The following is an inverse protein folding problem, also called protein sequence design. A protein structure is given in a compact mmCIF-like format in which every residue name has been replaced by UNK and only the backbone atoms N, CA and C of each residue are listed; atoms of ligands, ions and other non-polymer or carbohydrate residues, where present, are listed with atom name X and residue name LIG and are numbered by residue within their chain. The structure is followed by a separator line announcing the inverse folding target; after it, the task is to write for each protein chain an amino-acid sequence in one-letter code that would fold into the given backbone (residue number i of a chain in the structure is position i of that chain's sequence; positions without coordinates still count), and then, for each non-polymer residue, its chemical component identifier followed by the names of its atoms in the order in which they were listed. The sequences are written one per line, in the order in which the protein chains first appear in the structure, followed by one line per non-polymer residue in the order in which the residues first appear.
data_IF_918864484560
#
_entry.id   IF_918864484560
#
_cell.length_a   1.000
_cell.length_b   1.000
_cell.length_c   1.000
_cell.angle_alpha   90.00
_cell.angle_beta   90.00
_cell.angle_gamma   90.00
#
_symmetry.space_group_name_H-M   'P 1'
#
loop_
_entity.id
_entity.type
_entity.pdbx_description
1 polymer ?
#
# COMPACT_ATOMS: atom_id res chain seq x y z
N UNK A 1 -5.73 6.24 8.46
CA UNK A 1 -4.48 4.93 8.16
C UNK A 1 -3.42 5.82 7.17
N UNK A 2 -2.12 5.43 7.63
CA UNK A 2 -0.67 6.31 6.27
C UNK A 2 -1.12 5.78 5.35
N UNK A 3 -0.98 6.15 4.10
CA UNK A 3 -0.82 5.51 2.73
C UNK A 3 0.21 5.54 1.89
N UNK A 4 0.87 6.46 2.63
CA UNK A 4 2.48 6.23 1.67
C UNK A 4 3.44 6.96 2.96
N UNK A 5 4.47 6.03 2.35
CA UNK A 5 6.33 6.52 3.24
C UNK A 5 6.73 7.20 2.33
N UNK A 6 7.34 8.52 2.11
CA UNK A 6 8.23 8.97 1.24
C UNK A 6 9.40 9.56 2.07
N UNK A 7 10.35 8.96 1.52
CA UNK A 7 11.99 9.04 2.26
C UNK A 7 12.90 9.63 1.07
N UNK A 8 14.39 10.00 1.82
CA UNK A 8 15.19 10.63 0.57
C UNK A 8 14.53 12.37 -0.32
N UNK A 9 13.66 12.47 0.41
CA UNK A 9 13.38 13.88 -0.30
C UNK A 9 12.77 14.70 0.46
N UNK A 10 13.36 16.36 0.62
CA UNK A 10 12.33 17.20 1.11
C UNK A 10 11.21 17.46 1.04
N UNK A 11 10.18 17.23 2.30
CA UNK A 11 8.77 17.74 2.36
C UNK A 11 8.64 19.34 1.38
N UNK A 12 8.85 19.83 1.36
CA UNK A 12 8.82 20.97 0.59
C UNK A 12 8.61 20.42 -0.71
N UNK A 13 9.53 19.40 -1.05
CA UNK A 13 9.48 19.24 -2.51
C UNK A 13 8.78 18.03 -2.74
N UNK A 14 7.33 17.34 -1.81
CA UNK A 14 6.71 16.37 -2.01
C UNK A 14 5.68 17.09 -3.44
N UNK A 15 4.98 16.52 -3.96
CA UNK A 15 4.16 17.15 -5.13
C UNK A 15 2.51 17.31 -4.24
N UNK A 16 2.14 18.19 -3.89
CA UNK A 16 1.11 18.34 -3.13
C UNK A 16 -0.03 18.31 -3.42
N UNK A 17 -0.46 18.29 -4.91
CA UNK A 17 -1.88 18.04 -5.37
C UNK A 17 -1.83 16.51 -6.11
N UNK A 18 -0.66 15.94 -6.21
CA UNK A 18 -0.86 14.35 -6.32
C UNK A 18 -0.80 13.86 -5.19
N UNK A 19 -0.32 14.36 -3.80
CA UNK A 19 -0.50 13.91 -2.55
C UNK A 19 -2.00 13.82 -2.13
N UNK A 20 -2.64 15.28 -2.31
CA UNK A 20 -4.01 15.61 -2.02
C UNK A 20 -5.01 14.46 -2.71
N UNK A 21 -4.51 14.36 -4.48
CA UNK A 21 -5.63 13.55 -5.03
C UNK A 21 -5.48 11.92 -4.24
N UNK A 22 -4.30 11.19 -3.89
CA UNK A 22 -4.19 10.42 -3.60
C UNK A 22 -4.86 10.06 -1.85
N UNK A 23 -5.06 11.35 -1.49
CA UNK A 23 -5.81 11.59 0.25
C UNK A 23 -6.93 11.35 -0.27
N UNK A 24 -7.32 11.97 -0.46
CA UNK A 24 -9.17 12.23 -1.11
C UNK A 24 -9.21 10.82 -1.62
N UNK A 25 -8.71 9.88 -2.84
CA UNK A 25 -8.80 8.56 -3.20
C UNK A 25 -9.21 7.71 -1.98
N UNK A 26 -8.18 8.07 -1.01
CA UNK A 26 -8.24 7.19 0.12
C UNK A 26 -9.26 7.21 0.88
N UNK A 27 -9.97 8.20 1.14
CA UNK A 27 -11.48 8.26 1.82
C UNK A 27 -12.73 7.91 1.33
N UNK A 28 -12.81 8.38 0.03
CA UNK A 28 -14.08 8.35 -1.34
C UNK A 28 -13.95 7.64 -2.28
N UNK A 29 -13.41 6.92 -2.57
CA UNK A 29 -12.60 5.57 -3.63
C UNK A 29 -12.68 4.55 -3.31
N UNK A 30 -12.96 3.64 -4.58
CA UNK A 30 -12.09 2.20 -4.57
C UNK A 30 -10.93 1.88 -4.27
N UNK A 31 -10.38 1.11 -3.78
CA UNK A 31 -9.07 0.51 -3.47
C UNK A 31 -8.26 0.87 -5.15
N UNK A 32 -8.88 0.41 -6.38
CA UNK A 32 -8.31 0.48 -7.56
C UNK A 32 -8.04 2.10 -8.07
N UNK A 33 -9.08 3.11 -7.94
CA UNK A 33 -8.70 3.74 -8.17
C UNK A 33 -7.45 4.75 -7.28
N UNK A 34 -7.67 4.36 -5.59
CA UNK A 34 -6.60 4.86 -4.98
C UNK A 34 -5.45 4.37 -5.28
N UNK A 35 -4.74 3.46 -5.81
CA UNK A 35 -3.36 2.30 -6.48
C UNK A 35 -3.32 3.33 -7.67
N UNK A 36 -4.33 4.15 -8.61
CA UNK A 36 -3.64 4.45 -9.62
C UNK A 36 -3.45 5.80 -8.90
N UNK A 37 -3.96 6.80 -7.97
CA UNK A 37 -3.50 8.01 -7.58
C UNK A 37 -2.05 7.73 -6.98
N UNK A 38 -1.96 6.85 -6.19
CA UNK A 38 -0.71 6.29 -5.83
C UNK A 38 0.49 6.13 -6.78
N UNK A 39 0.66 5.42 -7.86
CA UNK A 39 0.86 5.39 -9.07
C UNK A 39 1.31 6.32 -9.84
N UNK A 40 0.61 7.57 -9.94
CA UNK A 40 0.18 8.82 -10.23
C UNK A 40 1.36 9.85 -9.73
N UNK A 41 1.43 9.60 -7.78
CA UNK A 41 2.54 9.82 -7.15
C UNK A 41 3.78 9.64 -7.40
N UNK A 42 3.95 8.09 -7.39
CA UNK A 42 5.21 7.59 -7.39
C UNK A 42 6.19 8.23 -8.45
N UNK A 43 5.38 7.83 -9.77
CA UNK A 43 6.30 8.40 -11.11
C UNK A 43 5.87 10.10 -10.81
N UNK A 44 5.73 10.81 -10.17
CA UNK A 44 5.74 12.09 -10.78
C UNK A 44 7.46 12.54 -10.12
N UNK A 45 8.16 13.53 -11.29
CA UNK A 45 9.43 13.45 -11.30
C UNK A 45 10.35 14.04 -10.19
N UNK A 46 8.95 14.83 -9.18
CA UNK A 46 9.87 15.31 -8.30
C UNK A 46 10.42 14.33 -7.19
N UNK A 47 9.63 12.83 -7.26
CA UNK A 47 10.19 11.73 -6.84
C UNK A 47 10.73 11.07 -6.95
N UNK A 48 11.89 11.25 -8.04
CA UNK A 48 12.68 10.49 -8.99
C UNK A 48 14.01 9.66 -7.88
N UNK A 49 14.25 10.63 -7.01
CA UNK A 49 15.47 9.82 -6.06
C UNK A 49 14.70 9.85 -4.54
N UNK A 50 13.38 9.54 -4.21
CA UNK A 50 12.92 9.44 -3.44
C UNK A 50 12.40 8.00 -3.21
N UNK A 51 12.77 7.31 -2.25
CA UNK A 51 12.00 5.90 -1.51
C UNK A 51 10.59 6.29 -0.98
N UNK A 52 9.42 5.62 -1.81
CA UNK A 52 8.01 5.57 -1.09
C UNK A 52 7.83 4.37 -1.63
N UNK A 53 7.31 3.87 -0.50
CA UNK A 53 6.18 2.73 0.31
C UNK A 53 4.83 3.43 -0.19
N UNK A 54 3.99 2.45 -0.46
CA UNK A 54 2.75 2.92 -0.27
C UNK A 54 1.78 1.73 0.17
N UNK A 55 0.57 2.02 0.64
CA UNK A 55 -0.37 0.79 1.17
C UNK A 55 -1.67 1.42 1.10
N UNK A 56 -2.50 0.04 1.06
CA UNK A 56 -4.47 0.53 0.48
C UNK A 56 -4.83 -1.06 1.67
N UNK A 57 -6.28 -0.17 2.68
CA UNK A 57 -6.18 -1.09 3.87
C UNK A 57 -7.95 -1.68 2.98
N UNK A 58 -8.20 -2.62 3.73
CA UNK A 58 -9.47 -2.64 4.03
C UNK A 58 -9.97 -2.82 4.87
N UNK A 59 -10.94 -1.76 5.42
CA UNK A 59 -11.50 -1.28 6.43
C UNK A 59 -11.99 -2.18 7.45
N UNK A 60 -11.46 -2.07 8.85
CA UNK A 60 -11.36 -3.15 9.66
C UNK A 60 -11.12 -4.18 10.01
N UNK A 61 -10.73 -4.22 9.01
CA UNK A 61 -9.20 -5.80 8.85
C UNK A 61 -7.85 -5.12 8.84
N UNK A 62 -7.73 -4.38 7.85
CA UNK A 62 -5.71 -4.56 7.98
C UNK A 62 -5.31 -3.88 6.46
N UNK A 63 -3.99 -3.85 6.20
CA UNK A 63 -3.42 -4.13 5.09
C UNK A 63 -3.76 -4.90 3.86
N UNK A 64 -4.23 -4.11 2.52
CA UNK A 64 -4.40 -4.99 1.72
C UNK A 64 -3.30 -5.39 0.77
N UNK A 65 -2.32 -3.86 0.33
CA UNK A 65 -1.79 -4.46 -0.54
C UNK A 65 -0.63 -3.22 -0.19
N UNK A 66 0.86 -3.77 -0.32
CA UNK A 66 2.08 -2.85 0.04
C UNK A 66 2.79 -2.43 -1.38
N UNK A 67 3.34 -1.39 -1.74
CA UNK A 67 4.35 -1.42 -2.87
C UNK A 67 5.76 -0.99 -2.44
N UNK A 68 6.30 -1.57 -2.23
CA UNK A 68 7.96 -1.21 -1.69
C UNK A 68 8.60 0.10 -2.66
N UNK A 69 9.24 0.47 -1.69
CA UNK A 69 10.24 1.33 -2.79
C UNK A 69 10.79 0.73 -3.99
N UNK A 70 11.34 -0.41 -4.02
CA UNK A 70 11.97 -1.25 -5.34
C UNK A 70 11.12 -1.33 -6.55
N UNK A 71 9.72 -0.79 -5.93
CA UNK A 71 8.50 -1.35 -6.85
C UNK A 71 7.46 -2.77 -6.69
N UNK A 72 8.49 -3.54 -5.80
CA UNK A 72 7.92 -4.66 -5.45
C UNK A 72 6.38 -4.94 -4.93
N UNK A 73 5.78 -5.48 -5.47
CA UNK A 73 4.09 -5.61 -4.49
C UNK A 73 3.94 -6.87 -3.88
N UNK A 74 3.52 -6.22 -2.70
CA UNK A 74 3.09 -7.05 -1.67
C UNK A 74 1.37 -7.22 -1.34
N UNK A 75 0.97 -8.68 -1.84
CA UNK A 75 -1.02 -8.60 -1.67
C UNK A 75 -0.90 -9.96 0.18
N UNK A 76 -1.60 -8.65 0.93
CA UNK A 76 -2.14 -9.65 1.65
C UNK A 76 -3.79 -10.07 1.92
N UNK A 77 -3.77 -11.51 2.47
CA UNK A 77 -4.76 -12.33 2.69
C UNK A 77 -5.60 -12.36 3.72
N UNK A 78 -6.71 -12.36 4.20
CA UNK A 78 -6.88 -12.36 5.71
C UNK A 78 -8.00 -13.56 5.43
N UNK A 79 -8.55 -14.31 6.63
CA UNK A 79 -9.46 -15.12 6.69
C UNK A 79 -11.19 -14.13 6.91
N UNK A 80 -11.72 -15.11 7.33
CA UNK A 80 -13.25 -14.50 7.87
C UNK A 80 -13.58 -13.78 8.90
N UNK A 81 -12.19 -13.90 9.97
CA UNK A 81 -11.85 -13.37 11.06
C UNK A 81 -11.54 -12.67 11.02
N UNK A 82 -10.39 -11.52 10.05
CA UNK A 82 -9.61 -10.50 9.73
C UNK A 82 -8.59 -10.57 10.17
N UNK A 83 -7.93 -12.46 10.35
CA UNK A 83 -6.77 -12.30 10.48
C UNK A 83 -5.79 -13.11 9.66
N UNK A 84 -4.34 -12.17 9.38
CA UNK A 84 -3.22 -12.56 8.27
C UNK A 84 -3.03 -14.06 8.01
N UNK A 85 -4.25 -14.49 6.83
CA UNK A 85 -3.24 -15.78 6.46
C UNK A 85 -2.03 -15.90 5.56
N UNK A 86 -2.09 -14.95 4.62
CA UNK A 86 -1.10 -15.23 3.36
C UNK A 86 -0.50 -13.42 3.21
N UNK A 87 1.20 -13.94 2.65
CA UNK A 87 1.63 -12.77 2.38
C UNK A 87 2.32 -12.96 1.12
N UNK A 88 1.82 -12.68 -0.63
CA UNK A 88 2.59 -13.00 -1.74
C UNK A 88 3.28 -11.63 -2.59
N UNK A 89 4.13 -12.12 -2.90
CA UNK A 89 5.07 -11.25 -4.09
C UNK A 89 3.98 -10.72 -4.77
N UNK A 90 4.66 -10.31 -6.11
CA UNK A 90 3.87 -9.62 -7.46
C UNK A 90 3.96 -10.29 -8.53
N UNK A 91 4.96 -12.13 -8.25
CA UNK A 91 5.04 -12.94 -8.53
C UNK A 91 3.68 -14.10 -8.42
N UNK A 92 3.00 -14.02 -7.59
CA UNK A 92 2.08 -14.65 -6.72
C UNK A 92 2.75 -16.19 -5.79
N UNK A 93 4.20 -15.57 -5.32
CA UNK A 93 5.37 -16.57 -4.38
C UNK A 93 4.61 -15.91 -3.06
N UNK A 94 4.21 -16.86 -2.30
CA UNK A 94 4.04 -17.12 -0.99
C UNK A 94 5.72 -16.28 -0.35
N UNK A 95 5.26 -15.45 0.12
CA UNK A 95 6.89 -14.50 0.81
C UNK A 95 6.02 -15.14 2.73
N UNK A 96 5.03 -15.36 3.02
CA UNK A 96 4.93 -15.68 4.12
C UNK A 96 3.54 -16.01 4.90
N UNK A 97 3.38 -17.19 5.46
CA UNK A 97 1.53 -17.70 5.55
C UNK A 97 1.76 -18.67 6.93
N UNK A 98 0.32 -17.84 7.53
CA UNK A 98 -0.10 -17.84 8.98
C UNK A 98 -1.02 -19.22 9.14
N UNK A 99 -0.63 -19.98 9.84
CA UNK A 99 -1.46 -21.08 10.02
C UNK A 99 -2.22 -21.01 11.71
N UNK A 100 -3.55 -20.99 11.41
CA UNK A 100 -4.41 -20.85 13.07
C UNK A 100 -5.06 -22.08 13.80
N UNK A 101 -3.91 -22.71 14.74
CA UNK A 101 -4.26 -23.99 15.59
C UNK A 101 -5.27 -23.54 16.72
N UNK A 102 -6.74 -23.93 16.39
CA UNK A 102 -7.76 -23.82 17.73
C UNK A 102 -8.28 -25.16 18.48
N UNK A 103 -7.68 -25.06 19.76
CA UNK A 103 -8.38 -26.18 20.29
C UNK A 103 -9.87 -25.69 20.64
N UNK A 104 -10.68 -26.92 20.75
CA UNK A 104 -11.87 -26.82 21.10
C UNK A 104 -12.35 -26.63 22.29
#
# INVERSE_FOLDING_TARGET
MPIAKIENIAYASIPSTALSDAVTASNTQTESQLLIKLEALRNNPALTYAMMSSYTFIPGIGVSKMVQPNGNTVTYTYDSLGRLITAKDHNGNLLSANEYHYKP
#
